data_IF_017036962758
#
_entry.id   IF_017036962758
#
_cell.length_a   1.000
_cell.length_b   1.000
_cell.length_c   1.000
_cell.angle_alpha   90.00
_cell.angle_beta   90.00
_cell.angle_gamma   90.00
#
_symmetry.space_group_name_H-M   'P 1'
#
loop_
_entity.id
_entity.type
_entity.pdbx_description
1 polymer ?
#
# COMPACT_ATOMS: atom_id res chain seq x y z
N UNK A 1 7.21 22.93 15.64
CA UNK A 1 6.60 21.71 15.91
C UNK A 1 5.03 22.47 15.42
N UNK A 2 4.48 22.15 14.69
CA UNK A 2 2.99 22.94 14.58
C UNK A 2 1.94 21.39 14.72
N UNK A 3 0.76 21.39 15.63
CA UNK A 3 -0.31 20.94 15.85
C UNK A 3 -1.20 21.47 14.16
N UNK A 4 -2.32 20.42 14.15
CA UNK A 4 -3.07 20.49 12.90
C UNK A 4 -4.30 19.72 13.30
N UNK A 5 -5.48 20.05 13.60
CA UNK A 5 -6.65 18.86 13.88
C UNK A 5 -7.13 18.16 12.70
N UNK A 6 -7.37 17.11 12.38
CA UNK A 6 -7.56 16.33 11.30
C UNK A 6 -8.99 15.08 11.86
N UNK A 7 -10.02 15.84 12.38
CA UNK A 7 -10.75 15.20 12.67
C UNK A 7 -11.48 13.59 11.49
N UNK A 8 -11.59 12.79 12.37
CA UNK A 8 -12.14 11.40 11.75
C UNK A 8 -11.10 10.76 11.04
N UNK A 9 -9.53 11.16 11.23
CA UNK A 9 -8.53 10.77 10.35
C UNK A 9 -7.72 9.36 11.65
N UNK A 10 -8.34 8.16 11.50
CA UNK A 10 -7.61 7.76 12.17
C UNK A 10 -6.28 6.37 11.28
N UNK A 11 -5.15 6.99 11.23
CA UNK A 11 -4.66 6.02 10.32
C UNK A 11 -3.21 5.58 11.76
N UNK A 12 -3.15 4.04 10.88
CA UNK A 12 -1.82 3.16 11.63
C UNK A 12 -0.94 3.04 11.08
N UNK A 13 -0.92 2.88 9.73
CA UNK A 13 0.03 3.48 9.20
C UNK A 13 0.15 4.16 8.01
N UNK A 14 1.42 5.00 7.54
CA UNK A 14 1.33 6.10 6.86
C UNK A 14 1.83 5.51 5.10
N UNK A 15 2.16 5.19 3.75
CA UNK A 15 2.23 4.98 3.00
C UNK A 15 3.31 5.89 2.75
N UNK A 16 2.93 7.21 2.36
CA UNK A 16 4.03 8.44 1.98
C UNK A 16 3.32 9.65 2.57
N UNK A 17 4.92 10.54 2.63
CA UNK A 17 4.01 11.78 2.46
C UNK A 17 5.36 13.02 2.00
N UNK A 18 5.33 14.34 1.78
CA UNK A 18 5.93 14.63 0.77
C UNK A 18 5.37 16.88 0.89
N UNK A 19 6.29 17.46 0.20
CA UNK A 19 5.72 18.83 0.23
C UNK A 19 5.50 19.22 -1.39
N UNK A 20 4.53 19.84 -1.19
CA UNK A 20 4.31 20.81 -2.19
C UNK A 20 3.48 22.29 -2.00
N UNK A 21 3.44 22.95 -2.91
CA UNK A 21 3.38 24.35 -3.22
C UNK A 21 5.06 25.36 -3.01
N UNK A 22 5.80 24.77 -3.12
CA UNK A 22 7.15 24.89 -2.11
C UNK A 22 7.57 25.30 -1.09
N UNK A 23 6.85 24.02 -0.28
CA UNK A 23 6.66 23.88 0.90
C UNK A 23 5.60 24.12 2.13
N UNK A 24 4.54 24.82 1.72
CA UNK A 24 3.47 25.29 2.19
C UNK A 24 2.57 24.68 2.76
N UNK A 25 2.64 23.15 1.65
CA UNK A 25 1.44 21.91 1.77
C UNK A 25 2.33 20.61 2.09
N UNK A 26 1.90 20.14 3.28
CA UNK A 26 2.40 18.84 3.38
C UNK A 26 0.95 17.92 2.98
N UNK A 27 1.18 17.09 1.80
CA UNK A 27 0.86 15.97 1.47
C UNK A 27 0.97 14.43 2.02
N UNK A 28 -0.39 13.94 3.10
CA UNK A 28 0.22 12.43 3.15
C UNK A 28 -0.85 11.88 2.75
N UNK A 29 -0.59 10.35 2.60
CA UNK A 29 -1.29 9.02 1.72
C UNK A 29 -0.92 8.22 2.78
N UNK A 30 -2.46 7.81 3.24
CA UNK A 30 -2.34 6.95 4.62
C UNK A 30 -3.92 6.19 4.44
N UNK A 31 -3.97 5.06 4.62
CA UNK A 31 -5.35 4.09 5.28
C UNK A 31 -5.49 4.99 6.32
N UNK A 32 -7.02 5.03 6.44
CA UNK A 32 -7.64 5.90 7.53
C UNK A 32 -8.74 4.40 7.70
N UNK A 33 -9.07 4.01 8.67
CA UNK A 33 -9.60 3.65 9.61
C UNK A 33 -10.61 4.15 10.10
N UNK A 34 -12.19 3.42 9.41
CA UNK A 34 -13.46 4.15 9.25
C UNK A 34 -14.26 4.19 10.18
N UNK A 35 -14.06 3.46 11.28
CA UNK A 35 -14.50 3.30 12.66
C UNK A 35 -13.60 2.45 13.77
N UNK A 36 -13.29 3.10 14.69
CA UNK A 36 -12.09 3.19 15.47
C UNK A 36 -12.98 2.03 16.53
N UNK A 37 -14.31 1.95 16.88
CA UNK A 37 -14.95 1.02 18.04
C UNK A 37 -14.87 -0.13 17.37
N UNK A 38 -14.96 -0.60 15.41
CA UNK A 38 -14.64 -1.79 15.02
C UNK A 38 -12.99 -2.28 15.49
N UNK A 39 -12.01 -1.23 15.34
CA UNK A 39 -10.45 -1.87 15.67
C UNK A 39 -10.72 -2.30 17.58
N UNK A 40 -11.32 -2.09 17.90
CA UNK A 40 -11.56 -2.21 19.44
C UNK A 40 -12.21 -4.06 20.00
N UNK A 41 -13.52 -3.69 19.12
CA UNK A 41 -14.70 -4.32 19.76
C UNK A 41 -15.22 -5.23 18.35
N UNK A 42 -14.69 -5.33 17.74
CA UNK A 42 -15.37 -5.76 16.02
C UNK A 42 -14.44 -5.82 14.77
N UNK A 43 -13.36 -6.79 15.07
CA UNK A 43 -12.15 -6.64 14.07
C UNK A 43 -12.69 -7.41 12.61
N UNK A 44 -13.40 -7.91 12.91
CA UNK A 44 -13.87 -8.50 11.81
C UNK A 44 -14.77 -7.45 10.73
N UNK A 45 -15.05 -6.35 10.99
CA UNK A 45 -15.45 -4.85 10.58
C UNK A 45 -14.89 -3.88 10.25
N UNK A 46 -13.27 -4.27 10.72
CA UNK A 46 -12.64 -3.21 10.26
C UNK A 46 -12.29 -2.80 8.64
N UNK A 47 -12.54 -1.78 8.44
CA UNK A 47 -12.42 -0.35 6.98
C UNK A 47 -11.51 0.20 7.11
N UNK A 48 -10.51 -0.15 6.27
CA UNK A 48 -9.12 0.91 6.10
C UNK A 48 -9.43 1.52 4.68
N UNK A 49 -9.72 3.14 4.63
CA UNK A 49 -10.24 3.70 3.41
C UNK A 49 -8.30 4.40 2.60
N UNK A 50 -7.92 4.47 1.76
CA UNK A 50 -7.23 5.15 1.71
C UNK A 50 -7.13 6.35 1.58
N UNK A 51 -7.05 7.37 2.25
CA UNK A 51 -6.95 8.61 2.15
C UNK A 51 -5.93 9.29 1.77
N UNK A 52 -5.68 10.78 1.01
CA UNK A 52 -4.84 11.76 0.54
C UNK A 52 -5.21 12.65 1.54
N UNK A 53 -4.30 13.09 2.30
CA UNK A 53 -4.75 14.28 2.95
C UNK A 53 -3.81 15.42 2.94
N UNK A 54 -4.29 16.68 2.59
CA UNK A 54 -3.87 17.77 2.45
C UNK A 54 -3.60 18.86 3.74
N UNK A 55 -2.38 19.39 4.03
CA UNK A 55 -2.73 20.31 5.14
C UNK A 55 -1.87 21.35 4.89
N UNK A 56 -2.42 22.65 4.28
CA UNK A 56 -1.51 24.15 3.85
C UNK A 56 -1.13 24.65 5.25
N UNK A 57 0.11 24.85 5.39
CA UNK A 57 0.86 25.20 6.88
C UNK A 57 -0.01 26.52 7.09
N UNK A 58 0.25 27.60 5.46
CA UNK A 58 -0.32 29.03 5.86
C UNK A 58 -1.80 29.10 6.53
N UNK A 59 -2.74 28.35 6.32
CA UNK A 59 -3.60 28.43 6.24
C UNK A 59 -4.49 27.96 7.42
N UNK A 60 -3.46 26.59 7.80
CA UNK A 60 -3.77 25.48 8.84
C UNK A 60 -5.65 24.93 8.24
N UNK A 61 -6.00 25.44 7.14
CA UNK A 61 -6.79 24.33 6.79
C UNK A 61 -6.31 22.73 6.07
N UNK A 62 -7.14 21.87 6.46
CA UNK A 62 -7.01 20.87 6.05
C UNK A 62 -7.66 20.09 5.36
N UNK A 63 -7.94 19.00 4.02
CA UNK A 63 -8.42 18.51 3.20
C UNK A 63 -8.28 17.36 3.20
N UNK A 64 -9.13 16.20 2.65
CA UNK A 64 -8.91 14.78 3.16
C UNK A 64 -9.91 14.13 1.75
N UNK A 65 -9.23 13.51 1.02
CA UNK A 65 -10.08 12.47 -0.17
C UNK A 65 -9.59 11.40 0.18
N UNK A 66 -10.48 10.13 -0.06
CA UNK A 66 -10.48 9.12 -0.42
C UNK A 66 -10.04 8.49 -1.99
N UNK A 67 -8.88 8.07 -1.98
CA UNK A 67 -8.52 7.00 -2.95
C UNK A 67 -9.18 6.46 -3.74
N UNK A 68 -9.52 5.35 -2.51
CA UNK A 68 -10.40 4.26 -3.40
C UNK A 68 -11.48 3.86 -2.19
N UNK A 69 -12.33 3.34 -2.37
CA UNK A 69 -13.56 3.02 -1.25
C UNK A 69 -13.27 1.74 -0.94
N UNK A 70 -11.92 0.56 -1.36
CA UNK A 70 -11.91 -0.79 -1.18
C UNK A 70 -11.63 -0.49 0.22
N UNK A 71 -12.02 -1.79 0.24
CA UNK A 71 -11.34 -2.05 2.36
C UNK A 71 -9.45 -2.29 1.82
N UNK A 72 -8.48 -1.16 2.00
CA UNK A 72 -7.27 -1.58 1.33
C UNK A 72 -6.25 -0.70 2.81
N UNK A 73 -5.10 -1.58 2.99
CA UNK A 73 -4.26 -1.29 3.81
C UNK A 73 -2.48 -1.60 3.48
N UNK A 74 -1.45 -1.99 4.33
CA UNK A 74 0.08 -2.27 3.95
C UNK A 74 0.10 -1.55 2.43
N UNK A 75 -0.14 -0.34 2.45
CA UNK A 75 0.43 0.09 1.09
C UNK A 75 2.02 0.52 1.06
N UNK A 76 2.50 0.26 0.20
CA UNK A 76 3.99 0.22 -0.16
C UNK A 76 4.11 1.44 -1.32
N UNK A 77 5.36 2.07 -1.68
CA UNK A 77 5.94 2.26 -3.04
C UNK A 77 6.96 1.70 -3.68
N UNK A 78 7.27 2.58 -4.42
CA UNK A 78 9.08 2.28 -4.81
C UNK A 78 9.86 3.46 -3.61
N UNK A 79 10.70 2.64 -3.39
CA UNK A 79 11.48 3.36 -2.00
C UNK A 79 12.01 4.25 -2.53
N UNK A 80 12.46 4.76 -3.96
CA UNK A 80 13.10 5.70 -4.28
C UNK A 80 12.29 7.68 -4.37
N UNK A 81 10.87 7.11 -4.13
CA UNK A 81 10.06 7.95 -4.01
C UNK A 81 9.76 7.91 -2.39
N UNK A 82 10.00 7.75 -2.18
CA UNK A 82 9.86 7.81 -0.26
C UNK A 82 10.11 9.56 0.48
N UNK A 83 9.33 9.75 0.70
CA UNK A 83 9.08 11.50 1.18
C UNK A 83 9.44 12.59 -0.29
N UNK A 84 8.89 12.18 -1.02
CA UNK A 84 8.60 12.46 -2.52
C UNK A 84 7.56 12.30 -3.65
N UNK A 85 6.69 13.04 -3.69
CA UNK A 85 5.58 12.83 -4.57
C UNK A 85 5.91 11.51 -5.26
N UNK A 86 5.01 10.70 -5.34
CA UNK A 86 4.69 9.78 -5.89
C UNK A 86 3.47 9.50 -6.61
N UNK A 87 3.19 8.72 -7.58
CA UNK A 87 2.39 8.55 -8.53
C UNK A 87 1.50 7.14 -8.28
N UNK A 88 2.55 5.90 -7.90
CA UNK A 88 1.92 4.99 -7.83
C UNK A 88 2.01 4.51 -5.86
N UNK A 89 0.97 3.15 -5.77
CA UNK A 89 0.88 2.27 -4.67
C UNK A 89 0.57 1.53 -4.47
N UNK A 90 0.92 0.42 -3.90
CA UNK A 90 0.52 -1.15 -3.71
C UNK A 90 0.11 -1.43 -2.78
N UNK A 91 -1.19 -1.66 -2.39
CA UNK A 91 -1.95 -1.85 -1.17
C UNK A 91 -2.64 -2.92 -1.29
N UNK A 92 -2.39 -3.63 0.41
CA UNK A 92 -3.17 -5.27 0.72
C UNK A 92 -5.14 -4.93 0.06
N UNK A 93 -5.33 -5.80 0.09
CA UNK A 93 -6.89 -5.87 -0.12
C UNK A 93 -7.20 -6.55 1.60
N UNK A 94 -7.71 -5.51 2.07
CA UNK A 94 -8.34 -6.10 4.00
C UNK A 94 -9.18 -7.50 3.21
N UNK A 95 -9.35 -8.39 4.75
CA UNK A 95 -10.02 -9.96 4.78
C UNK A 95 -10.26 -9.02 6.31
N UNK A 96 -11.22 -10.09 6.64
CA UNK A 96 -11.37 -10.22 8.34
C UNK A 96 -10.18 -10.35 8.98
N UNK A 97 -9.61 -10.12 9.75
CA UNK A 97 -8.08 -9.96 10.07
C UNK A 97 -7.60 -11.31 10.62
N UNK A 98 -6.45 -11.65 10.29
CA UNK A 98 -5.23 -11.09 10.16
C UNK A 98 -4.83 -11.49 8.55
N UNK A 99 -6.09 -11.46 7.81
CA UNK A 99 -5.94 -11.98 6.61
C UNK A 99 -6.01 -11.26 5.59
N UNK A 100 -5.62 -11.26 4.49
CA UNK A 100 -5.45 -10.09 3.42
C UNK A 100 -5.71 -10.92 2.06
N UNK A 101 -7.19 -10.51 1.54
CA UNK A 101 -7.80 -11.50 0.40
C UNK A 101 -6.88 -11.27 -1.12
N UNK A 102 -6.19 -10.19 -1.40
CA UNK A 102 -5.56 -9.84 -2.57
C UNK A 102 -4.57 -8.17 -2.40
N UNK A 103 -4.07 -7.89 -3.20
CA UNK A 103 -3.53 -6.57 -3.99
C UNK A 103 -4.20 -5.67 -4.82
N UNK A 104 -4.00 -4.43 -5.18
CA UNK A 104 -4.50 -3.23 -6.24
C UNK A 104 -3.27 -3.06 -6.14
N UNK A 105 -3.50 -2.07 -7.22
CA UNK A 105 -1.86 -0.87 -7.32
C UNK A 105 -2.86 0.30 -7.41
N UNK A 106 -2.60 1.05 -6.97
CA UNK A 106 -3.44 2.76 -7.12
C UNK A 106 -2.56 3.68 -8.01
N UNK A 107 -2.59 4.55 -8.87
CA UNK A 107 -2.24 5.70 -9.15
C UNK A 107 -2.77 7.02 -8.69
N UNK A 108 -2.56 7.57 -7.66
CA UNK A 108 -2.70 8.69 -6.65
C UNK A 108 -2.38 10.32 -7.41
N UNK A 109 -2.32 10.07 -8.67
CA UNK A 109 -2.26 11.46 -9.65
C UNK A 109 -3.59 11.94 -10.40
N UNK A 110 -3.98 10.85 -10.13
CA UNK A 110 -5.72 10.98 -11.00
C UNK A 110 -6.38 11.94 -10.31
N UNK A 111 -6.53 13.15 -10.60
CA UNK A 111 -7.38 14.30 -9.79
C UNK A 111 -8.32 14.37 -8.94
N UNK A 112 -8.57 14.95 -8.15
CA UNK A 112 -9.18 14.80 -6.50
C UNK A 112 -10.57 14.93 -7.88
N UNK A 113 -10.98 16.07 -8.45
CA UNK A 113 -12.48 16.47 -8.81
C UNK A 113 -12.65 15.00 -10.36
N UNK A 114 -12.20 14.27 -10.48
CA UNK A 114 -12.08 13.00 -11.68
C UNK A 114 -13.44 11.89 -10.66
N UNK A 115 -13.55 11.81 -9.06
CA UNK A 115 -13.98 11.33 -8.41
C UNK A 115 -13.80 9.57 -9.23
N UNK A 116 -12.99 9.62 -10.00
CA UNK A 116 -12.90 7.79 -10.19
C UNK A 116 -12.26 6.79 -9.50
N UNK A 117 -12.41 6.03 -9.03
CA UNK A 117 -11.71 5.30 -8.40
C UNK A 117 -10.24 5.21 -8.38
N UNK A 118 -8.90 5.15 -7.99
CA UNK A 118 -7.79 5.46 -8.42
C UNK A 118 -7.14 3.63 -8.37
N UNK A 119 -7.92 2.75 -8.37
CA UNK A 119 -7.68 1.38 -9.06
C UNK A 119 -7.57 1.09 -10.03
N UNK A 120 -6.13 0.84 -10.45
CA UNK A 120 -5.69 0.73 -12.24
C UNK A 120 -4.85 -0.69 -12.20
N UNK A 121 -5.07 -1.56 -10.84
CA UNK A 121 -4.52 -2.64 -11.56
C UNK A 121 -4.88 -3.57 -10.01
N UNK A 122 -5.76 -5.04 -10.29
CA UNK A 122 -6.02 -5.85 -9.15
C UNK A 122 -5.85 -7.18 -9.26
N UNK A 123 -5.57 -7.70 -8.28
CA UNK A 123 -5.63 -9.27 -8.11
C UNK A 123 -5.92 -9.76 -7.04
N UNK A 124 -6.81 -11.03 -7.19
CA UNK A 124 -7.53 -11.81 -6.29
C UNK A 124 -6.82 -12.79 -6.05
N UNK A 125 -6.31 -13.98 -4.75
CA UNK A 125 -5.19 -14.71 -4.58
C UNK A 125 -6.43 -15.80 -4.72
N UNK A 126 -7.80 -15.79 -4.81
CA UNK A 126 -8.95 -16.86 -5.11
C UNK A 126 -8.96 -17.14 -3.13
N UNK A 127 -10.11 -18.20 -3.09
CA UNK A 127 -10.84 -18.74 -1.81
C UNK A 127 -9.65 -19.09 -1.24
N UNK A 128 -9.95 -19.11 0.19
CA UNK A 128 -8.84 -19.39 0.82
C UNK A 128 -7.52 -19.36 0.82
N UNK A 129 -6.83 -18.29 -0.53
CA UNK A 129 -5.57 -18.29 -0.30
C UNK A 129 -5.69 -16.37 -0.09
N UNK A 130 -4.93 -16.44 0.97
CA UNK A 130 -4.16 -14.82 1.99
C UNK A 130 -3.14 -14.16 1.91
N UNK A 131 -2.59 -13.04 1.60
CA UNK A 131 -1.28 -12.53 1.63
C UNK A 131 -0.65 -11.95 2.70
N UNK A 132 0.43 -11.67 2.71
CA UNK A 132 0.83 -10.63 3.34
C UNK A 132 1.43 -9.23 2.96
N UNK A 133 2.29 -8.36 3.74
CA UNK A 133 2.71 -6.97 3.03
C UNK A 133 3.21 -7.18 1.94
N UNK A 134 3.09 -6.44 0.82
CA UNK A 134 3.82 -6.34 -0.55
C UNK A 134 5.19 -5.80 -0.34
N UNK A 135 6.34 -6.37 -1.19
CA UNK A 135 7.44 -5.56 -1.64
C UNK A 135 7.43 -4.87 -2.85
N UNK A 136 8.07 -3.68 -2.84
CA UNK A 136 8.46 -3.16 -4.46
C UNK A 136 10.05 -3.25 -4.67
N UNK A 137 10.35 -3.94 -5.59
CA UNK A 137 11.77 -3.82 -6.42
C UNK A 137 11.66 -2.97 -7.75
N UNK A 138 12.41 -1.77 -8.16
CA UNK A 138 12.66 -1.50 -9.40
C UNK A 138 13.70 -2.36 -10.36
N UNK A 139 13.29 -2.55 -11.34
CA UNK A 139 14.14 -3.05 -12.15
C UNK A 139 15.41 -2.61 -12.23
N UNK A 140 15.91 -1.05 -12.36
CA UNK A 140 17.08 -0.69 -12.64
C UNK A 140 16.82 0.80 -12.04
N UNK A 141 17.56 1.62 -11.76
CA UNK A 141 17.73 2.63 -10.28
C UNK A 141 17.86 4.13 -10.56
N UNK A 142 16.95 4.54 -11.66
CA UNK A 142 17.28 6.07 -12.02
C UNK A 142 16.63 6.60 -13.06
N UNK A 143 16.31 5.99 -13.95
CA UNK A 143 15.98 6.29 -15.61
C UNK A 143 14.67 5.41 -16.04
N UNK A 144 13.91 4.56 -15.02
CA UNK A 144 12.79 3.83 -15.80
C UNK A 144 11.29 4.33 -15.13
N UNK A 145 10.27 4.57 -15.52
CA UNK A 145 9.14 4.74 -15.16
C UNK A 145 8.69 4.07 -13.47
N UNK A 146 8.12 4.78 -13.04
CA UNK A 146 8.17 4.77 -11.01
C UNK A 146 7.51 3.55 -11.03
N UNK A 147 6.33 2.57 -11.67
CA UNK A 147 6.28 1.72 -11.48
C UNK A 147 7.25 0.43 -12.48
N UNK A 148 8.09 0.82 -12.72
CA UNK A 148 9.16 -0.21 -13.87
C UNK A 148 9.49 -1.30 -12.61
N UNK A 149 9.41 -2.21 -12.24
CA UNK A 149 9.49 -3.39 -10.77
C UNK A 149 8.92 -4.75 -11.32
N UNK A 150 9.16 -4.88 -9.72
CA UNK A 150 8.39 -6.12 -9.72
C UNK A 150 7.41 -5.68 -8.15
N UNK A 151 6.31 -6.23 -7.94
CA UNK A 151 5.67 -6.40 -6.82
C UNK A 151 5.65 -8.03 -5.96
N UNK A 152 6.12 -8.15 -4.66
CA UNK A 152 6.67 -9.16 -4.57
C UNK A 152 5.76 -9.54 -3.23
N UNK A 153 5.32 -10.71 -2.31
CA UNK A 153 4.42 -10.63 -1.39
C UNK A 153 4.48 -13.00 -1.41
N UNK A 154 4.33 -12.75 -0.43
CA UNK A 154 3.85 -13.94 0.27
C UNK A 154 1.90 -14.54 0.26
N UNK A 155 1.85 -15.49 -0.09
CA UNK A 155 0.56 -16.19 -0.39
C UNK A 155 0.71 -17.52 0.27
N UNK A 156 -0.33 -17.51 1.46
CA UNK A 156 -0.71 -18.69 1.85
C UNK A 156 -1.83 -19.39 1.62
N UNK A 157 -2.06 -20.82 0.91
CA UNK A 157 -3.29 -21.27 0.99
C UNK A 157 -3.75 -22.31 1.82
N UNK A 158 -4.74 -21.34 2.81
CA UNK A 158 -5.07 -22.35 3.78
C UNK A 158 -5.70 -24.25 3.51
N UNK A 159 -6.40 -24.11 2.42
CA UNK A 159 -6.95 -25.51 1.91
C UNK A 159 -6.07 -26.39 1.90
N UNK A 160 -4.61 -26.25 1.29
CA UNK A 160 -3.32 -26.82 1.08
C UNK A 160 -2.26 -26.80 2.25
N UNK A 161 -2.62 -25.94 2.65
CA UNK A 161 -1.09 -25.72 4.16
C UNK A 161 0.21 -25.22 3.07
N UNK A 162 -0.35 -24.84 1.96
CA UNK A 162 1.35 -24.72 1.17
C UNK A 162 1.07 -22.98 0.97
N UNK A 163 2.52 -22.32 1.03
CA UNK A 163 2.88 -20.75 1.24
C UNK A 163 3.65 -20.87 -0.73
N UNK A 164 3.88 -19.31 -1.15
CA UNK A 164 4.54 -19.30 -2.13
C UNK A 164 4.80 -17.66 -1.75
N UNK A 165 5.72 -17.36 -2.34
CA UNK A 165 6.53 -16.07 -2.71
C UNK A 165 6.16 -15.97 -4.06
N UNK A 166 5.25 -14.56 -4.53
CA UNK A 166 5.24 -14.31 -5.79
C UNK A 166 5.68 -13.07 -5.93
N UNK A 167 6.25 -13.43 -7.54
CA UNK A 167 6.81 -12.25 -7.84
C UNK A 167 5.87 -11.53 -9.07
N UNK A 168 5.46 -10.36 -9.00
CA UNK A 168 4.53 -9.86 -10.06
C UNK A 168 5.12 -8.65 -10.54
N UNK A 169 4.80 -8.61 -12.22
CA UNK A 169 5.00 -7.22 -12.99
C UNK A 169 4.12 -5.94 -12.33
N UNK A 170 4.77 -5.24 -12.50
CA UNK A 170 4.03 -3.84 -11.17
C UNK A 170 3.75 -3.21 -12.56
N UNK A 171 3.67 -2.95 -13.75
CA UNK A 171 3.86 -2.50 -14.75
C UNK A 171 2.56 -3.29 -15.47
N UNK A 172 2.13 -4.57 -15.33
CA UNK A 172 0.88 -5.36 -15.59
C UNK A 172 -0.57 -4.89 -15.20
N UNK A 173 -1.50 -4.28 -15.66
CA UNK A 173 -2.39 -4.03 -15.48
C UNK A 173 -3.71 -4.81 -14.64
N UNK A 174 -2.87 -6.12 -14.41
CA UNK A 174 -3.50 -7.24 -14.09
C UNK A 174 -1.97 -7.92 -12.50
N UNK A 175 -1.41 -7.08 -12.47
CA UNK A 175 -0.21 -7.85 -11.60
C UNK A 175 0.27 -9.16 -11.93
N UNK A 176 0.35 -9.89 -13.51
CA UNK A 176 0.69 -10.83 -13.83
C UNK A 176 2.20 -11.56 -12.73
N UNK A 177 1.61 -13.04 -12.52
CA UNK A 177 2.59 -13.94 -11.59
C UNK A 177 3.84 -13.75 -13.04
N UNK A 178 5.02 -13.35 -12.82
CA UNK A 178 6.16 -13.21 -13.31
C UNK A 178 7.22 -14.32 -13.07
N UNK A 179 7.20 -14.89 -11.79
CA UNK A 179 7.53 -16.25 -10.75
C UNK A 179 6.74 -16.45 -9.99
N UNK A 180 6.93 -17.46 -9.08
CA UNK A 180 5.80 -17.91 -8.49
C UNK A 180 6.92 -19.85 -7.44
N UNK A 181 7.60 -18.64 -6.36
CA UNK A 181 8.24 -19.75 -5.22
C UNK A 181 7.59 -20.45 -4.66
N UNK A 182 7.20 -21.71 -4.62
CA UNK A 182 6.80 -22.66 -3.49
C UNK A 182 8.03 -22.58 -2.45
N UNK A 183 7.35 -22.69 -1.20
CA UNK A 183 8.10 -22.42 0.15
C UNK A 183 7.85 -23.92 0.43
N UNK A 184 9.12 -24.53 1.16
CA UNK A 184 9.12 -26.11 1.51
C UNK A 184 8.27 -25.95 3.14
N UNK A 185 7.65 -25.27 3.72
CA UNK A 185 7.20 -25.14 4.42
C UNK A 185 6.13 -23.72 4.97
N UNK A 186 4.64 -23.30 5.48
CA UNK A 186 4.07 -22.46 5.67
C UNK A 186 4.95 -21.24 6.18
N UNK A 187 4.83 -20.45 5.75
CA UNK A 187 4.86 -18.72 6.06
C UNK A 187 3.53 -18.47 6.75
N UNK A 188 3.55 -18.19 8.63
CA UNK A 188 2.61 -17.60 8.82
C UNK A 188 2.17 -16.06 8.61
N UNK A 189 1.31 -15.79 8.94
CA UNK A 189 0.62 -14.14 8.60
C UNK A 189 2.48 -13.23 9.50
N UNK A 190 2.41 -12.81 8.82
CA UNK A 190 3.24 -11.34 9.52
C UNK A 190 2.83 -10.08 9.66
N UNK A 191 3.92 -9.14 9.71
CA UNK A 191 3.40 -7.69 9.72
C UNK A 191 4.51 -7.53 8.64
N UNK A 192 5.38 -6.63 8.85
CA UNK A 192 6.17 -5.23 7.91
C UNK A 192 7.42 -6.50 7.54
N UNK A 193 7.80 -6.13 6.48
CA UNK A 193 9.14 -6.47 6.27
C UNK A 193 9.78 -5.96 4.74
N UNK A 194 10.78 -5.98 4.66
CA UNK A 194 12.05 -5.38 3.81
C UNK A 194 12.71 -5.90 2.71
N UNK A 195 12.82 -5.39 1.47
CA UNK A 195 13.73 -5.92 0.39
C UNK A 195 15.18 -5.39 0.80
N UNK A 196 15.90 -5.74 0.68
CA UNK A 196 17.68 -5.22 1.21
C UNK A 196 18.38 -5.57 -0.36
N UNK A 197 19.05 -5.07 -1.33
CA UNK A 197 19.26 -5.23 -2.37
C UNK A 197 20.99 -5.70 -1.79
N UNK A 198 21.25 -6.43 -3.10
CA UNK A 198 22.86 -7.01 -2.91
C UNK A 198 23.72 -5.82 -2.10
N UNK A 199 23.63 -4.49 -2.54
CA UNK A 199 24.44 -3.03 -3.07
C UNK A 199 24.25 -2.43 -1.93
N UNK A 200 23.35 -2.72 -1.20
CA UNK A 200 23.05 -2.27 0.05
C UNK A 200 23.71 -3.32 1.69
N UNK A 201 23.54 -4.69 1.15
CA UNK A 201 24.43 -5.50 1.79
C UNK A 201 25.88 -5.59 2.22
N UNK A 202 26.35 -5.08 1.00
CA UNK A 202 28.28 -4.57 0.63
C UNK A 202 28.53 -3.73 1.46
N UNK A 203 27.44 -2.75 1.72
CA UNK A 203 28.14 -1.76 2.52
C UNK A 203 28.41 -1.65 4.10
N UNK A 204 27.88 -2.78 4.26
CA UNK A 204 28.01 -2.91 6.10
C UNK A 204 29.44 -3.99 6.64
#
# INVERSE_FOLDING_TARGET
>A
MRWFDVPGFNNLHAINAWEEDGGDTIVLVAPNILSVEHTLERMDMIHGCVEKVKINLNSGVVSRHPISTRNLDFGVINPTYVGKKNKYVYATIGYPPPKLSGIVKLDVSIAEVDRRDCIVACRIFGEGCFCGEPFFMAKNNLEDEEDDGYVMLYVHNEKTGESNFLVMDATSPNLDIVANVKLPRRVPYGFHGIFVRESDLNKL
#
